data_IF_442885607555
#
_entry.id   IF_442885607555
#
_cell.length_a   1.000
_cell.length_b   1.000
_cell.length_c   1.000
_cell.angle_alpha   90.00
_cell.angle_beta   90.00
_cell.angle_gamma   90.00
#
_symmetry.space_group_name_H-M   'P 1'
#
loop_
_entity.id
_entity.type
_entity.pdbx_description
1 polymer ?
#
# COMPACT_ATOMS: atom_id res chain seq x y z
N UNK A 1 2.03 18.26 36.12
CA UNK A 1 2.26 16.66 36.24
C UNK A 1 1.26 16.32 35.41
N UNK A 2 0.26 16.08 34.95
CA UNK A 2 -0.74 15.60 33.83
C UNK A 2 -0.83 16.35 32.86
N UNK A 3 -1.09 17.61 32.87
CA UNK A 3 -0.61 18.50 31.80
C UNK A 3 0.62 18.65 30.87
N UNK A 4 1.83 18.04 31.20
CA UNK A 4 3.14 17.59 31.26
C UNK A 4 3.18 16.60 30.23
N UNK A 5 2.27 15.27 30.88
CA UNK A 5 2.27 14.30 30.04
C UNK A 5 1.43 14.15 29.31
N UNK A 6 0.54 15.07 28.79
CA UNK A 6 -0.75 14.71 27.75
C UNK A 6 0.40 15.95 26.81
N UNK A 7 1.14 16.84 26.92
CA UNK A 7 1.75 17.90 25.75
C UNK A 7 3.25 16.85 25.23
N UNK A 8 3.81 16.25 26.42
CA UNK A 8 5.66 15.90 25.97
C UNK A 8 5.16 14.15 25.62
N UNK A 9 4.17 13.55 26.25
CA UNK A 9 4.02 11.75 25.56
C UNK A 9 2.78 11.64 24.77
N UNK A 10 1.72 11.89 24.84
CA UNK A 10 0.58 12.14 23.69
C UNK A 10 0.81 12.72 22.80
N UNK A 11 1.18 13.87 22.77
CA UNK A 11 0.82 15.12 22.04
C UNK A 11 1.98 14.95 20.57
N UNK A 12 3.18 14.31 20.68
CA UNK A 12 3.84 13.58 19.78
C UNK A 12 2.90 12.47 18.97
N UNK A 13 2.72 11.72 19.44
CA UNK A 13 1.88 10.62 18.92
C UNK A 13 0.48 11.38 18.17
N UNK A 14 -0.11 11.75 19.10
CA UNK A 14 -1.31 11.96 18.52
C UNK A 14 -1.01 13.08 17.20
N UNK A 15 0.24 14.15 16.84
CA UNK A 15 0.50 14.69 16.04
C UNK A 15 0.72 13.70 14.96
N UNK A 16 1.32 12.92 15.04
CA UNK A 16 1.58 11.76 14.09
C UNK A 16 0.25 10.89 13.43
N UNK A 17 -0.27 10.99 14.39
CA UNK A 17 -1.51 10.52 14.13
C UNK A 17 -2.21 11.08 12.61
N UNK A 18 -2.75 12.55 13.56
CA UNK A 18 -3.66 13.32 12.44
C UNK A 18 -2.33 13.97 11.41
N UNK A 19 -1.31 13.83 10.97
CA UNK A 19 -0.14 13.93 10.07
C UNK A 19 -0.76 12.42 9.07
N UNK A 20 -1.02 11.51 9.41
CA UNK A 20 -1.15 10.11 8.71
C UNK A 20 -2.52 10.37 8.39
N UNK A 21 -3.98 10.96 9.24
CA UNK A 21 -4.78 11.23 8.80
C UNK A 21 -4.97 12.24 7.41
N UNK A 22 -4.52 13.06 7.60
CA UNK A 22 -4.48 14.02 6.78
C UNK A 22 -3.94 13.72 5.50
N UNK A 23 -2.64 13.21 5.21
CA UNK A 23 -2.30 12.48 4.11
C UNK A 23 -3.19 11.81 3.30
N UNK A 24 -3.22 10.87 4.01
CA UNK A 24 -4.52 9.87 3.59
C UNK A 24 -5.71 10.32 2.95
N UNK A 25 -6.38 11.74 3.42
CA UNK A 25 -7.34 12.29 3.11
C UNK A 25 -7.50 13.35 1.34
N UNK A 26 -6.20 13.66 1.84
CA UNK A 26 -5.38 14.06 0.39
C UNK A 26 -5.51 13.18 -0.76
N UNK A 27 -5.53 11.63 -0.59
CA UNK A 27 -5.48 10.69 -1.51
C UNK A 27 -6.54 10.57 -2.08
N UNK A 28 -7.59 10.28 -0.80
CA UNK A 28 -9.21 10.08 -0.86
C UNK A 28 -10.50 10.59 -0.96
N UNK A 29 -11.41 10.55 -1.48
CA UNK A 29 -12.64 11.40 -0.70
C UNK A 29 -12.84 10.37 0.65
N UNK A 30 -13.05 10.76 1.58
CA UNK A 30 -13.97 10.21 2.80
C UNK A 30 -14.65 10.73 3.48
N UNK A 31 -16.04 10.53 3.65
CA UNK A 31 -17.12 10.86 4.49
C UNK A 31 -17.31 10.57 5.89
N UNK A 32 -16.39 9.93 6.07
CA UNK A 32 -16.55 8.99 7.57
C UNK A 32 -15.44 8.57 8.43
N UNK A 33 -14.82 9.14 9.48
CA UNK A 33 -13.63 8.65 10.34
C UNK A 33 -14.17 7.46 11.39
N UNK A 34 -13.22 6.42 11.57
CA UNK A 34 -14.15 5.41 12.70
C UNK A 34 -12.57 4.77 13.18
N UNK A 35 -12.30 5.63 14.66
CA UNK A 35 -11.73 5.35 15.57
C UNK A 35 -11.30 4.10 16.06
N UNK A 36 -11.05 2.91 16.20
CA UNK A 36 -10.79 1.32 16.88
C UNK A 36 -9.82 1.53 17.19
N UNK A 37 -9.70 -0.32 17.59
CA UNK A 37 -8.96 -0.53 18.55
C UNK A 37 -8.48 -0.16 19.91
N UNK A 38 -7.97 -0.40 21.01
CA UNK A 38 -7.64 0.45 22.14
C UNK A 38 -7.21 2.14 22.13
N UNK A 39 -6.59 2.20 21.52
CA UNK A 39 -5.65 3.46 21.49
C UNK A 39 -7.25 4.42 20.28
N UNK A 40 -7.93 3.81 19.75
CA UNK A 40 -8.72 4.36 19.28
C UNK A 40 -10.36 5.16 20.19
N UNK A 41 -10.13 3.98 21.25
CA UNK A 41 -10.94 4.06 22.64
C UNK A 41 -10.86 5.46 23.30
N UNK A 42 -9.39 6.39 23.18
CA UNK A 42 -8.92 7.49 23.73
C UNK A 42 -9.79 8.51 23.93
N UNK A 43 -10.66 9.00 24.53
CA UNK A 43 -11.28 10.07 24.42
C UNK A 43 -10.21 11.25 23.76
N UNK A 44 -9.26 11.24 24.04
CA UNK A 44 -8.01 12.49 23.86
C UNK A 44 -7.61 12.54 22.57
N UNK A 45 -7.61 11.12 21.71
CA UNK A 45 -7.63 11.40 20.54
C UNK A 45 -8.92 11.57 19.29
N UNK A 46 -9.76 11.18 19.94
CA UNK A 46 -11.30 11.42 19.42
C UNK A 46 -11.71 13.20 19.52
N UNK A 47 -11.31 13.71 20.55
CA UNK A 47 -11.49 15.06 20.99
C UNK A 47 -10.66 15.58 19.78
N UNK A 48 -9.13 15.35 19.49
CA UNK A 48 -8.69 15.84 18.74
C UNK A 48 -8.39 15.38 17.63
N UNK A 49 -9.06 14.00 16.38
CA UNK A 49 -9.11 13.96 15.60
C UNK A 49 -10.72 14.72 15.40
N UNK A 50 -11.72 14.40 16.06
CA UNK A 50 -12.46 15.75 15.54
C UNK A 50 -12.74 17.02 15.70
N UNK A 51 -11.61 17.51 16.73
CA UNK A 51 -11.56 18.97 15.87
C UNK A 51 -10.81 19.59 14.66
N UNK A 52 -10.03 18.73 14.38
CA UNK A 52 -8.90 18.48 13.34
C UNK A 52 -9.71 18.40 11.90
N UNK A 53 -10.73 17.30 12.20
CA UNK A 53 -11.31 17.01 10.53
C UNK A 53 -12.82 17.25 10.54
N UNK A 54 -13.57 17.22 11.80
CA UNK A 54 -15.11 16.90 11.61
C UNK A 54 -15.08 18.50 11.07
N UNK A 55 -14.49 19.90 11.22
CA UNK A 55 -15.16 20.88 10.29
C UNK A 55 -15.23 20.97 9.05
N UNK A 56 -14.70 20.14 8.32
CA UNK A 56 -14.97 19.62 6.99
C UNK A 56 -16.15 19.10 6.67
N UNK A 57 -17.02 18.89 7.54
CA UNK A 57 -18.33 18.18 7.33
C UNK A 57 -18.05 16.87 7.54
N UNK A 58 -16.88 16.19 7.95
CA UNK A 58 -16.76 14.72 8.26
C UNK A 58 -17.34 14.34 9.19
N UNK A 59 -17.87 12.57 9.48
CA UNK A 59 -18.26 12.51 10.72
C UNK A 59 -16.99 11.79 11.54
N UNK A 60 -16.70 12.25 12.21
CA UNK A 60 -16.04 11.26 13.42
C UNK A 60 -17.09 10.38 14.51
N UNK A 61 -16.53 9.10 14.65
CA UNK A 61 -16.93 7.96 15.27
C UNK A 61 -16.06 7.07 15.87
N UNK A 62 -16.89 6.96 17.30
CA UNK A 62 -16.28 5.47 18.19
C UNK A 62 -17.43 4.17 18.07
N UNK A 63 -17.00 3.33 17.38
CA UNK A 63 -17.63 2.02 17.68
C UNK A 63 -17.91 1.38 18.48
N UNK A 64 -19.26 0.79 19.16
CA UNK A 64 -19.23 0.03 20.84
C UNK A 64 -18.09 -0.79 20.88
N UNK A 65 -17.71 -0.66 21.31
CA UNK A 65 -16.62 -1.68 21.99
C UNK A 65 -14.97 -1.66 20.96
N UNK A 66 -14.70 -0.29 20.77
CA UNK A 66 -14.01 -0.17 19.70
C UNK A 66 -12.81 -1.22 19.52
N UNK A 67 -12.21 -1.65 20.84
CA UNK A 67 -11.18 -2.52 21.12
C UNK A 67 -11.61 -3.66 20.41
N UNK A 68 -12.60 -4.55 19.90
CA UNK A 68 -12.99 -5.19 19.48
C UNK A 68 -13.96 -5.26 17.98
N UNK A 69 -13.58 -4.07 17.48
CA UNK A 69 -14.31 -3.48 15.96
C UNK A 69 -12.98 -4.69 15.13
N UNK A 70 -12.28 -4.79 15.16
CA UNK A 70 -11.65 -5.04 14.26
C UNK A 70 -11.68 -6.47 14.07
N UNK A 71 -11.59 -7.66 15.19
CA UNK A 71 -11.87 -8.88 15.35
C UNK A 71 -13.57 -9.22 15.13
N UNK A 72 -14.18 -8.46 15.48
CA UNK A 72 -15.75 -8.20 14.96
C UNK A 72 -15.22 -8.44 13.61
N UNK A 73 -15.61 -7.74 12.66
CA UNK A 73 -15.10 -7.41 11.92
C UNK A 73 -14.49 -8.59 11.13
N UNK A 74 -13.46 -9.18 11.56
CA UNK A 74 -12.87 -10.42 10.70
C UNK A 74 -13.89 -11.76 11.09
N UNK A 75 -14.51 -11.85 12.18
CA UNK A 75 -15.77 -13.03 12.18
C UNK A 75 -16.69 -12.49 11.30
N UNK A 76 -16.97 -11.30 11.13
CA UNK A 76 -18.59 -11.09 10.55
C UNK A 76 -18.11 -11.09 9.15
N UNK A 77 -16.92 -10.74 8.41
CA UNK A 77 -16.78 -11.27 7.30
C UNK A 77 -16.31 -13.00 6.83
N UNK A 78 -15.70 -13.17 7.90
CA UNK A 78 -16.04 -15.15 8.05
C UNK A 78 -17.09 -15.60 7.39
N UNK A 79 -18.00 -15.37 8.18
CA UNK A 79 -19.35 -15.45 8.61
C UNK A 79 -20.42 -14.97 7.19
N UNK A 80 -19.89 -13.78 6.58
CA UNK A 80 -20.82 -13.32 5.11
C UNK A 80 -19.40 -13.09 4.91
N UNK A 81 -19.18 -14.29 3.74
CA UNK A 81 -18.26 -13.49 2.74
C UNK A 81 -18.73 -13.15 1.15
N UNK A 82 -18.50 -12.07 1.34
CA UNK A 82 -19.45 -11.06 0.27
C UNK A 82 -19.35 -9.23 0.65
N UNK A 83 -18.89 -9.05 1.81
CA UNK A 83 -18.96 -7.56 2.66
C UNK A 83 -18.14 -7.27 1.65
N UNK A 84 -17.01 -7.37 1.30
CA UNK A 84 -15.33 -6.85 0.94
C UNK A 84 -15.61 -7.16 -0.57
N UNK A 85 -15.83 -6.50 -1.38
CA UNK A 85 -16.07 -6.37 -3.44
C UNK A 85 -14.57 -6.07 -3.69
N UNK A 86 -13.44 -5.17 -3.06
CA UNK A 86 -11.88 -5.00 -3.52
C UNK A 86 -11.18 -4.29 -3.07
N UNK A 87 -9.85 -4.30 -2.84
CA UNK A 87 -8.92 -4.11 -2.00
C UNK A 87 -7.88 -2.91 -2.65
N UNK A 88 -7.32 -1.62 -2.05
CA UNK A 88 -6.67 -0.94 -2.85
C UNK A 88 -5.09 -1.05 -2.68
N UNK A 89 -3.99 -1.29 -3.42
CA UNK A 89 -3.34 -1.81 -3.45
C UNK A 89 -2.03 -0.24 -2.72
N UNK A 90 -1.27 -0.85 -1.92
CA UNK A 90 -0.93 0.26 -1.31
C UNK A 90 0.73 0.61 -1.70
N UNK A 91 1.28 -0.50 -2.85
CA UNK A 91 2.59 -0.48 -2.81
C UNK A 91 2.56 -1.09 -4.51
N UNK A 92 3.76 -0.48 -5.00
CA UNK A 92 4.33 -1.14 -6.73
C UNK A 92 4.22 -2.48 -6.53
N UNK A 93 3.78 -3.75 -7.13
CA UNK A 93 3.55 -4.86 -6.77
C UNK A 93 3.95 -5.40 -8.54
N UNK A 94 5.45 -6.08 -8.62
CA UNK A 94 5.70 -6.89 -10.12
C UNK A 94 6.57 -7.67 -10.10
N UNK A 95 7.00 -8.64 -11.06
CA UNK A 95 7.81 -9.63 -11.11
C UNK A 95 9.07 -8.88 -11.74
N UNK A 96 10.50 -9.33 -12.05
CA UNK A 96 11.61 -9.12 -12.66
C UNK A 96 10.89 -10.03 -14.26
N UNK A 97 11.92 -9.09 -15.26
CA UNK A 97 11.71 -9.64 -16.70
C UNK A 97 13.11 -8.79 -17.09
N UNK A 98 13.29 -9.65 -18.49
CA UNK A 98 14.33 -8.88 -19.41
C UNK A 98 13.43 -8.32 -20.14
N UNK A 99 13.39 -6.90 -20.25
CA UNK A 99 13.31 -6.00 -21.39
C UNK A 99 13.81 -5.28 -22.22
N UNK A 100 13.44 -4.55 -23.35
CA UNK A 100 14.18 -3.83 -24.56
C UNK A 100 15.28 -2.87 -23.47
N UNK A 101 16.66 -2.76 -23.72
CA UNK A 101 17.25 -2.26 -23.31
C UNK A 101 17.49 -0.52 -23.64
N UNK A 102 17.55 0.09 -22.91
CA UNK A 102 17.10 1.88 -23.25
C UNK A 102 18.42 2.68 -23.17
N UNK A 103 18.96 2.99 -24.24
CA UNK A 103 20.34 3.49 -24.38
C UNK A 103 20.58 4.78 -23.83
N UNK A 104 21.19 5.24 -22.62
CA UNK A 104 21.89 5.98 -21.58
C UNK A 104 20.51 6.61 -20.71
N UNK A 105 19.83 5.67 -20.37
CA UNK A 105 18.94 5.18 -19.27
C UNK A 105 19.09 4.02 -18.39
N UNK A 106 19.10 2.63 -19.28
CA UNK A 106 19.65 1.76 -18.45
C UNK A 106 21.27 1.47 -18.35
N UNK A 107 21.56 0.83 -16.64
CA UNK A 107 23.01 1.03 -16.63
C UNK A 107 23.51 -0.76 -17.86
N UNK A 108 24.87 0.14 -18.23
CA UNK A 108 25.54 -1.37 -19.21
C UNK A 108 25.65 -2.62 -18.52
N UNK A 109 25.83 -2.50 -17.70
CA UNK A 109 25.92 -3.53 -16.66
C UNK A 109 24.63 -4.43 -16.71
N UNK A 110 23.72 -4.13 -16.44
CA UNK A 110 22.55 -4.63 -16.78
C UNK A 110 21.74 -5.66 -17.91
N UNK A 111 23.14 -4.63 -19.46
CA UNK A 111 22.84 -5.43 -20.70
C UNK A 111 23.22 -6.38 -20.69
N UNK A 112 22.00 -7.06 -21.34
CA UNK A 112 22.19 -8.53 -21.91
C UNK A 112 21.70 -9.05 -23.31
N UNK A 113 22.53 -9.96 -24.01
CA UNK A 113 22.25 -10.03 -25.77
C UNK A 113 21.54 -11.26 -25.86
N UNK A 114 20.16 -11.07 -26.03
CA UNK A 114 19.41 -12.39 -26.06
C UNK A 114 19.41 -13.31 -27.19
N UNK A 115 19.13 -14.63 -27.49
CA UNK A 115 19.45 -15.10 -28.06
C UNK A 115 18.36 -15.01 -30.09
N UNK A 116 17.86 -13.97 -29.57
CA UNK A 116 16.99 -13.21 -31.01
C UNK A 116 18.20 -12.48 -31.49
N UNK A 117 19.36 -12.04 -30.84
CA UNK A 117 20.40 -10.78 -31.27
C UNK A 117 19.63 -9.38 -30.68
N UNK A 118 18.52 -9.44 -29.74
CA UNK A 118 18.12 -8.44 -29.36
C UNK A 118 18.78 -8.00 -27.97
N UNK A 119 18.99 -6.43 -27.95
CA UNK A 119 19.87 -6.26 -26.68
C UNK A 119 18.84 -5.99 -25.29
N UNK A 120 18.97 -6.68 -24.59
CA UNK A 120 17.78 -6.44 -23.31
C UNK A 120 18.22 -6.14 -22.08
N UNK A 121 17.31 -5.37 -20.46
CA UNK A 121 18.19 -5.05 -19.61
C UNK A 121 17.47 -6.35 -18.90
N UNK A 122 18.36 -7.01 -17.96
CA UNK A 122 18.08 -7.53 -17.01
C UNK A 122 17.28 -6.81 -15.61
N UNK A 123 16.48 -7.30 -15.28
CA UNK A 123 16.48 -6.95 -13.81
C UNK A 123 15.66 -6.03 -13.77
N UNK A 124 14.41 -5.86 -14.77
CA UNK A 124 13.31 -4.60 -15.02
C UNK A 124 12.69 -4.81 -14.28
N UNK A 125 11.85 -4.37 -13.51
CA UNK A 125 10.52 -3.42 -12.82
C UNK A 125 9.23 -4.31 -13.68
N UNK A 126 9.02 -5.27 -13.52
CA UNK A 126 7.59 -5.82 -14.72
C UNK A 126 6.30 -5.20 -13.74
N UNK A 127 5.92 -4.28 -13.98
CA UNK A 127 4.74 -3.67 -12.66
C UNK A 127 3.08 -4.46 -13.01
N UNK A 128 2.58 -5.40 -12.21
CA UNK A 128 1.45 -5.81 -12.28
C UNK A 128 0.35 -5.01 -11.30
N UNK A 129 0.63 -4.33 -10.56
CA UNK A 129 -0.25 -3.26 -9.68
C UNK A 129 0.37 -2.36 -9.22
N UNK A 130 -0.57 -0.96 -9.23
CA UNK A 130 -0.03 0.25 -8.70
C UNK A 130 -0.10 0.75 -7.51
N UNK A 131 0.56 1.47 -6.71
CA UNK A 131 0.05 2.07 -5.42
C UNK A 131 -1.31 2.67 -5.86
N UNK A 132 -2.63 2.59 -5.30
CA UNK A 132 -4.02 2.96 -5.50
C UNK A 132 -5.15 2.62 -6.36
N UNK A 133 -3.93 1.38 -6.91
CA UNK A 133 -5.12 0.38 -7.61
C UNK A 133 -6.70 -0.08 -6.95
N UNK A 134 -7.67 -0.12 -7.30
CA UNK A 134 -8.24 -1.41 -6.35
C UNK A 134 -8.07 -2.50 -7.24
N UNK A 135 -8.02 -3.72 -6.61
CA UNK A 135 -8.28 -5.11 -7.03
C UNK A 135 -8.96 -5.80 -6.43
N UNK A 136 -10.37 -6.25 -7.28
CA UNK A 136 -11.50 -6.80 -6.99
C UNK A 136 -10.99 -8.41 -6.29
N UNK A 137 -12.53 -8.53 -5.75
CA UNK A 137 -11.57 -10.18 -5.28
C UNK A 137 -12.04 -11.19 -6.18
N UNK A 138 -10.89 -12.09 -6.66
CA UNK A 138 -10.62 -13.17 -7.58
C UNK A 138 -10.40 -12.11 -9.07
N UNK A 139 -10.40 -11.09 -9.20
CA UNK A 139 -9.77 -10.57 -10.07
C UNK A 139 -8.03 -11.11 -10.25
N UNK A 140 -7.53 -11.23 -11.22
CA UNK A 140 -6.30 -12.16 -11.97
C UNK A 140 -5.86 -11.57 -13.27
N UNK A 141 -5.06 -10.62 -13.03
CA UNK A 141 -3.89 -9.56 -13.61
C UNK A 141 -2.88 -10.65 -14.06
N UNK A 142 -2.81 -10.26 -15.40
CA UNK A 142 -1.95 -11.62 -16.18
C UNK A 142 -1.24 -10.59 -16.89
N UNK A 143 0.34 -10.85 -16.90
CA UNK A 143 0.64 -10.46 -18.29
C UNK A 143 1.52 -11.51 -18.96
N UNK A 144 1.69 -12.05 -20.09
CA UNK A 144 2.21 -12.30 -20.74
C UNK A 144 4.08 -12.36 -21.31
N UNK A 145 4.83 -13.47 -20.49
CA UNK A 145 6.34 -13.27 -21.26
C UNK A 145 6.99 -14.52 -22.06
N UNK A 146 7.31 -14.04 -22.79
CA UNK A 146 8.60 -15.49 -23.76
C UNK A 146 9.71 -15.72 -23.23
N UNK A 147 9.99 -16.72 -22.52
CA UNK A 147 11.05 -17.22 -21.73
C UNK A 147 12.00 -18.43 -23.25
N UNK A 148 13.18 -17.86 -22.44
CA UNK A 148 14.10 -19.51 -23.26
C UNK A 148 14.78 -19.98 -22.54
N UNK A 149 14.47 -20.66 -21.28
CA UNK A 149 14.89 -21.02 -20.24
C UNK A 149 14.34 -22.48 -20.08
N UNK A 150 13.54 -22.80 -21.40
CA UNK A 150 13.14 -24.23 -21.23
C UNK A 150 14.69 -25.59 -22.20
N UNK A 151 14.47 -26.47 -21.32
CA UNK A 151 13.88 -27.26 -20.26
C UNK A 151 13.49 -26.69 -18.71
N UNK A 152 14.76 -25.57 -17.95
CA UNK A 152 15.02 -24.98 -17.01
C UNK A 152 13.92 -24.68 -16.48
N UNK A 153 13.36 -24.66 -15.18
CA UNK A 153 12.11 -23.90 -14.87
C UNK A 153 12.10 -22.50 -15.33
N UNK A 154 11.17 -21.81 -14.39
CA UNK A 154 10.87 -20.60 -14.79
C UNK A 154 10.79 -20.23 -13.50
N UNK A 155 11.84 -18.96 -12.65
CA UNK A 155 11.56 -18.48 -11.12
C UNK A 155 10.91 -17.24 -11.79
N UNK A 156 10.34 -17.00 -11.38
CA UNK A 156 9.42 -15.48 -10.82
C UNK A 156 9.38 -14.79 -9.81
N UNK A 157 10.04 -14.34 -9.11
CA UNK A 157 9.78 -13.97 -7.88
C UNK A 157 8.51 -12.61 -8.05
N UNK A 158 7.79 -12.40 -7.26
CA UNK A 158 7.07 -11.32 -7.03
C UNK A 158 7.76 -10.21 -6.10
N UNK A 159 8.40 -9.03 -6.92
CA UNK A 159 8.72 -7.88 -5.97
C UNK A 159 7.80 -6.81 -5.24
N UNK A 160 7.90 -6.39 -4.46
CA UNK A 160 7.17 -5.19 -3.97
C UNK A 160 8.28 -3.61 -4.01
N UNK A 161 7.92 -2.28 -3.94
CA UNK A 161 8.70 -1.68 -4.05
C UNK A 161 7.32 -0.61 -3.16
N UNK A 162 7.93 0.33 -2.07
CA UNK A 162 7.66 1.54 -1.72
C UNK A 162 7.96 2.61 -2.44
N UNK A 163 8.18 3.07 -3.67
CA UNK A 163 8.83 4.09 -4.28
C UNK A 163 7.55 4.45 -4.37
N UNK A 164 7.97 6.50 -4.36
CA UNK A 164 6.95 7.54 -4.79
C UNK A 164 6.46 7.22 -6.16
N UNK A 165 7.64 6.85 -7.06
CA UNK A 165 7.76 6.72 -8.51
C UNK A 165 7.65 5.29 -9.11
N UNK A 166 7.26 4.86 -9.93
CA UNK A 166 7.16 3.88 -10.78
C UNK A 166 8.83 3.17 -10.61
N UNK A 167 9.11 1.71 -10.27
CA UNK A 167 10.48 1.47 -9.66
C UNK A 167 10.68 0.95 -11.23
N UNK A 168 11.84 0.86 -11.40
CA UNK A 168 12.39 0.81 -12.95
C UNK A 168 13.25 -0.37 -12.63
N UNK A 169 13.98 -0.66 -11.52
CA UNK A 169 14.45 -2.09 -11.44
C UNK A 169 13.94 -2.71 -10.13
N UNK A 170 14.09 -4.21 -10.17
CA UNK A 170 13.84 -5.05 -8.82
C UNK A 170 14.66 -4.79 -7.49
N UNK A 171 15.86 -4.12 -7.74
CA UNK A 171 17.21 -4.20 -6.68
C UNK A 171 17.42 -2.61 -6.61
N UNK A 172 15.92 -1.39 -6.92
CA UNK A 172 16.23 -0.59 -6.13
C UNK A 172 15.56 -0.42 -4.81
N UNK A 173 16.92 0.74 -4.34
CA UNK A 173 16.20 0.19 -2.31
C UNK A 173 15.00 1.17 -2.39
N UNK A 174 13.68 0.42 -1.91
CA UNK A 174 12.40 1.17 -1.02
C UNK A 174 12.68 1.97 0.34
#
# INVERSE_FOLDING_TARGET
MVSELHERVFDPVVKDVLDLIDHQLQQTHCEAIFLVGGFGSSRYLFDRVTATFATSGRQVRVPPRAELAVVRGAVTYGLHQGSIISRVARRWYGVDSAMDFVPGVDPEEKKTLSRDGTVRCKDRFSVYITPGQSVALGECVTKKYMTWCYPRPLDCPLYVSDSEQEPRYVDEPS
#
